data_IF_785190496604
#
_entry.id   IF_785190496604
#
_cell.length_a   1.000
_cell.length_b   1.000
_cell.length_c   1.000
_cell.angle_alpha   90.00
_cell.angle_beta   90.00
_cell.angle_gamma   90.00
#
_symmetry.space_group_name_H-M   'P 1'
#
loop_
_entity.id
_entity.type
_entity.pdbx_description
1 polymer ?
#
# COMPACT_ATOMS: atom_id res chain seq x y z
N UNK A 1 -33.47 -2.30 -48.95
CA UNK A 1 -32.79 -3.42 -48.14
C UNK A 1 -30.92 -2.95 -48.03
N UNK A 2 -30.52 -1.93 -48.54
CA UNK A 2 -29.24 -1.65 -48.26
C UNK A 2 -29.06 -0.60 -47.22
N UNK A 3 -30.08 -0.22 -46.48
CA UNK A 3 -29.83 0.75 -45.25
C UNK A 3 -30.18 -0.16 -43.64
N UNK A 4 -30.72 -1.29 -44.82
CA UNK A 4 -31.12 -2.40 -43.33
C UNK A 4 -30.08 -3.21 -42.79
N UNK A 5 -29.04 -3.52 -44.12
CA UNK A 5 -27.89 -4.49 -43.97
C UNK A 5 -26.90 -3.19 -43.38
N UNK A 6 -26.64 -2.17 -43.35
CA UNK A 6 -25.97 -1.43 -42.73
C UNK A 6 -26.01 -1.11 -41.22
N UNK A 7 -27.14 -1.07 -40.69
CA UNK A 7 -27.63 -1.45 -39.37
C UNK A 7 -27.30 -2.22 -39.04
N UNK A 8 -27.59 -3.87 -39.45
CA UNK A 8 -27.53 -5.09 -38.75
C UNK A 8 -25.92 -4.89 -38.85
N UNK A 9 -24.97 -4.61 -39.46
CA UNK A 9 -23.38 -4.34 -39.77
C UNK A 9 -23.01 -3.78 -38.65
N UNK A 10 -23.48 -2.59 -38.46
CA UNK A 10 -22.75 -1.55 -37.04
C UNK A 10 -23.68 -2.05 -35.93
N UNK A 11 -24.48 -2.93 -35.67
CA UNK A 11 -24.45 -3.37 -34.32
C UNK A 11 -24.36 -4.68 -33.86
N UNK A 12 -23.57 -5.44 -35.11
CA UNK A 12 -22.64 -6.35 -35.14
C UNK A 12 -21.76 -5.80 -34.76
N UNK A 13 -20.89 -5.06 -34.95
CA UNK A 13 -19.84 -4.78 -34.89
C UNK A 13 -19.45 -4.11 -33.27
N UNK A 14 -20.68 -3.60 -33.26
CA UNK A 14 -20.86 -2.85 -31.43
C UNK A 14 -20.67 -4.22 -30.38
N UNK A 15 -21.62 -5.11 -30.87
CA UNK A 15 -21.79 -6.16 -29.92
C UNK A 15 -20.33 -7.20 -30.18
N UNK A 16 -19.78 -7.04 -30.89
CA UNK A 16 -18.02 -7.82 -31.06
C UNK A 16 -17.40 -7.31 -30.34
N UNK A 17 -17.25 -5.94 -29.86
CA UNK A 17 -16.31 -5.30 -28.97
C UNK A 17 -16.57 -5.47 -27.71
N UNK A 18 -17.81 -5.44 -27.11
CA UNK A 18 -18.22 -5.81 -25.92
C UNK A 18 -17.87 -6.75 -24.94
N UNK A 19 -17.26 -8.15 -25.96
CA UNK A 19 -17.10 -9.09 -25.79
C UNK A 19 -15.67 -9.18 -25.49
N UNK A 20 -14.68 -8.34 -26.41
CA UNK A 20 -13.57 -8.19 -26.26
C UNK A 20 -12.86 -7.46 -25.07
N UNK A 21 -13.11 -7.40 -23.88
CA UNK A 21 -12.79 -7.12 -22.56
C UNK A 21 -12.34 -8.36 -21.70
N UNK A 22 -11.48 -9.52 -22.50
CA UNK A 22 -11.46 -10.32 -21.55
C UNK A 22 -10.65 -10.44 -20.78
N UNK A 23 -11.09 -10.63 -19.40
CA UNK A 23 -10.45 -10.89 -18.11
C UNK A 23 -9.14 -11.81 -18.29
N UNK A 24 -8.04 -10.60 -18.84
CA UNK A 24 -6.13 -11.59 -18.83
C UNK A 24 -6.38 -11.91 -17.13
N UNK A 25 -6.07 -13.47 -17.28
CA UNK A 25 -5.55 -13.80 -15.83
C UNK A 25 -4.17 -13.38 -15.54
N UNK A 26 -4.68 -12.30 -14.89
CA UNK A 26 -3.02 -12.00 -14.29
C UNK A 26 -2.07 -12.98 -14.01
N UNK A 27 -1.29 -13.24 -14.11
CA UNK A 27 -0.28 -14.47 -13.80
C UNK A 27 0.08 -13.74 -12.72
N UNK A 28 -0.01 -14.35 -11.46
CA UNK A 28 0.31 -13.35 -10.21
C UNK A 28 2.29 -13.99 -10.46
N UNK A 29 3.07 -12.83 -10.57
CA UNK A 29 4.32 -12.64 -10.36
C UNK A 29 5.00 -13.26 -9.22
N UNK A 30 5.03 -14.05 -8.37
CA UNK A 30 5.38 -15.09 -7.36
C UNK A 30 6.91 -14.55 -7.68
N UNK A 31 7.69 -13.25 -7.43
CA UNK A 31 8.70 -12.54 -7.71
C UNK A 31 9.55 -12.62 -5.61
N UNK A 32 10.55 -13.12 -6.09
CA UNK A 32 11.51 -13.25 -4.61
C UNK A 32 11.62 -11.94 -4.66
N UNK A 33 11.92 -11.12 -5.41
CA UNK A 33 12.78 -9.73 -5.85
C UNK A 33 11.45 -8.21 -5.66
N UNK A 34 11.59 -7.50 -4.96
CA UNK A 34 10.86 -6.49 -4.90
C UNK A 34 10.63 -5.84 -7.02
N UNK A 35 9.38 -5.29 -6.82
CA UNK A 35 9.09 -5.03 -8.45
C UNK A 35 8.59 -3.27 -8.20
N UNK A 36 9.00 -2.31 -8.44
CA UNK A 36 8.84 -0.72 -8.47
C UNK A 36 7.27 -0.74 -9.25
N UNK A 37 6.50 0.27 -8.69
CA UNK A 37 5.34 0.34 -9.22
C UNK A 37 4.27 -0.60 -9.04
N UNK A 38 4.55 -1.35 -8.07
CA UNK A 38 3.30 -2.47 -7.57
C UNK A 38 2.97 -2.53 -6.47
N UNK A 39 1.89 -2.80 -5.62
CA UNK A 39 1.31 -2.32 -4.49
C UNK A 39 1.29 -3.55 -4.00
N UNK A 40 1.73 -4.33 -4.72
CA UNK A 40 1.32 -6.16 -4.13
C UNK A 40 3.31 -6.56 -4.22
N UNK A 41 3.61 -6.98 -2.61
CA UNK A 41 5.05 -7.20 -2.19
C UNK A 41 5.03 -8.20 -2.28
N UNK A 42 5.01 -9.61 -3.05
CA UNK A 42 5.29 -11.00 -3.01
C UNK A 42 6.45 -11.24 -2.50
N UNK A 43 7.35 -10.94 -2.48
CA UNK A 43 8.47 -11.03 -2.34
C UNK A 43 8.84 -10.70 -0.67
N UNK A 44 7.69 -10.31 -0.09
CA UNK A 44 7.81 -10.42 1.98
C UNK A 44 5.95 -10.80 1.95
N UNK A 45 5.67 -12.06 0.90
CA UNK A 45 4.66 -12.74 1.43
C UNK A 45 4.64 -13.38 2.94
N UNK A 46 4.03 -13.38 3.52
CA UNK A 46 3.97 -13.29 5.17
C UNK A 46 4.15 -12.32 6.49
N UNK A 47 5.30 -11.42 5.55
CA UNK A 47 5.62 -10.62 6.45
C UNK A 47 4.81 -9.37 6.39
N UNK A 48 4.08 -8.92 7.78
CA UNK A 48 3.38 -7.77 7.59
C UNK A 48 3.87 -6.38 7.85
N UNK A 49 4.60 -6.87 8.99
CA UNK A 49 5.70 -5.42 9.28
C UNK A 49 6.93 -4.77 8.46
N UNK A 50 7.02 -5.39 7.78
CA UNK A 50 7.85 -4.84 6.53
C UNK A 50 7.37 -4.51 5.00
N UNK A 51 7.93 -3.54 4.57
CA UNK A 51 7.66 -2.75 3.21
C UNK A 51 8.85 -2.77 2.68
N UNK A 52 9.33 -3.24 1.58
CA UNK A 52 10.33 -2.81 0.83
C UNK A 52 10.05 -1.86 -0.34
N UNK A 53 11.19 -1.32 -0.57
CA UNK A 53 10.92 0.01 -1.62
C UNK A 53 12.63 -0.11 -2.35
N UNK A 54 12.80 1.13 -3.49
CA UNK A 54 13.83 1.37 -4.17
C UNK A 54 14.97 1.16 -3.23
N UNK A 55 15.27 1.78 -2.23
CA UNK A 55 16.17 2.25 -1.64
C UNK A 55 16.57 1.64 -0.25
N UNK A 56 15.65 0.42 0.23
CA UNK A 56 16.01 -0.09 1.56
C UNK A 56 14.32 -0.50 1.54
N UNK A 57 13.85 -1.32 3.27
CA UNK A 57 13.13 -1.85 3.93
C UNK A 57 12.73 -0.28 4.96
N UNK A 58 11.25 -0.48 4.75
CA UNK A 58 10.76 -0.33 6.25
C UNK A 58 10.44 -1.31 7.18
N UNK A 59 10.60 -1.04 8.45
CA UNK A 59 9.64 -1.86 9.36
C UNK A 59 9.23 -1.30 10.65
N UNK A 60 8.39 -2.25 11.43
CA UNK A 60 8.00 -1.96 12.36
C UNK A 60 8.87 -2.27 13.54
N UNK A 61 8.50 -1.66 14.59
CA UNK A 61 9.18 -1.91 15.73
C UNK A 61 8.92 -1.02 17.08
N UNK A 62 8.30 -1.50 18.45
CA UNK A 62 7.79 -0.98 19.34
C UNK A 62 6.85 0.42 19.44
N UNK A 63 5.96 0.23 17.75
CA UNK A 63 5.04 1.08 17.52
C UNK A 63 5.91 2.47 16.36
N UNK A 64 7.12 2.47 16.33
CA UNK A 64 7.43 3.09 15.78
C UNK A 64 8.05 2.56 14.28
N UNK A 65 8.30 2.86 12.87
CA UNK A 65 9.01 2.88 11.85
C UNK A 65 10.33 3.25 11.91
N UNK A 66 10.85 2.09 11.41
CA UNK A 66 12.19 2.17 11.14
C UNK A 66 12.56 2.12 9.62
N UNK A 67 13.57 2.94 8.84
CA UNK A 67 14.24 2.56 7.66
C UNK A 67 15.51 1.96 7.76
N UNK A 68 15.73 1.07 7.32
CA UNK A 68 17.34 0.40 6.17
C UNK A 68 17.20 0.39 5.11
N UNK A 69 18.67 1.25 4.99
CA UNK A 69 19.06 1.86 3.90
C UNK A 69 20.34 1.05 3.38
N UNK A 70 19.61 0.16 2.32
CA UNK A 70 20.42 -0.45 1.11
C UNK A 70 21.77 -0.03 1.05
N UNK A 71 21.82 0.97 0.58
CA UNK A 71 23.11 1.56 -0.02
C UNK A 71 24.24 1.98 1.55
N UNK A 72 23.68 2.85 2.57
CA UNK A 72 24.46 2.75 3.53
C UNK A 72 24.50 1.94 4.52
N UNK A 73 23.47 1.15 4.69
CA UNK A 73 23.51 0.12 5.20
C UNK A 73 23.40 -0.03 6.74
N UNK A 74 22.74 1.08 6.83
CA UNK A 74 22.03 1.78 8.36
C UNK A 74 20.87 1.67 8.17
N UNK A 75 20.43 1.49 9.57
CA UNK A 75 19.08 1.47 9.82
C UNK A 75 19.00 3.03 11.02
N UNK A 76 17.97 3.66 10.42
CA UNK A 76 17.70 4.88 11.23
C UNK A 76 16.17 4.88 11.73
N UNK A 77 15.24 5.45 12.68
CA UNK A 77 14.24 5.67 13.05
C UNK A 77 13.66 6.69 11.74
N UNK A 78 12.32 6.42 11.58
CA UNK A 78 11.75 7.49 10.37
C UNK A 78 11.20 8.74 10.81
N UNK A 79 12.14 9.95 11.23
CA UNK A 79 11.75 10.91 11.98
C UNK A 79 13.34 11.77 11.20
N UNK A 80 12.33 12.83 10.85
CA UNK A 80 13.64 13.79 10.31
C UNK A 80 14.01 15.01 11.14
N UNK A 81 13.27 14.98 12.64
CA UNK A 81 13.62 16.37 13.52
C UNK A 81 14.90 15.70 14.51
N UNK A 82 15.66 16.09 14.46
CA UNK A 82 17.09 16.13 14.90
C UNK A 82 17.30 16.27 16.90
N UNK A 83 15.86 16.92 17.23
CA UNK A 83 15.93 16.61 18.94
C UNK A 83 15.04 15.99 18.93
N UNK A 84 14.57 15.08 17.99
CA UNK A 84 13.06 13.86 18.61
C UNK A 84 13.86 12.59 19.82
N UNK A 85 12.96 12.74 21.20
CA UNK A 85 13.54 11.87 21.71
C UNK A 85 12.68 10.21 21.16
N UNK A 86 12.52 10.49 20.25
CA UNK A 86 11.57 9.19 19.81
C UNK A 86 10.82 8.16 21.01
N UNK A 87 9.88 9.05 21.84
CA UNK A 87 9.14 8.31 22.93
C UNK A 87 7.97 8.54 22.65
N UNK A 88 7.39 9.07 21.76
CA UNK A 88 5.79 8.62 21.41
C UNK A 88 4.85 9.49 20.47
N UNK A 89 3.72 9.78 20.90
CA UNK A 89 3.24 10.31 19.54
C UNK A 89 3.29 11.39 18.65
N UNK A 90 4.76 12.28 19.52
CA UNK A 90 5.48 13.38 18.76
C UNK A 90 6.32 13.03 17.63
N UNK A 91 6.79 12.02 18.10
CA UNK A 91 7.93 11.77 16.87
C UNK A 91 6.72 11.11 15.91
N UNK A 92 7.75 11.59 14.59
CA UNK A 92 6.74 11.04 13.28
C UNK A 92 7.29 10.08 12.55
N UNK A 93 7.98 8.89 13.39
CA UNK A 93 8.02 7.54 13.02
C UNK A 93 6.60 7.19 13.78
N UNK A 94 6.34 7.23 15.22
CA UNK A 94 5.47 6.83 15.87
C UNK A 94 3.82 6.75 15.26
N UNK A 95 3.76 5.46 14.61
CA UNK A 95 2.25 5.21 14.28
C UNK A 95 1.11 4.13 14.64
N UNK A 96 1.90 3.12 15.51
CA UNK A 96 1.15 2.65 16.61
C UNK A 96 0.59 1.57 15.35
N UNK A 97 1.52 1.02 14.44
CA UNK A 97 0.57 0.21 13.29
C UNK A 97 0.80 -1.56 13.40
N UNK A 98 -0.29 -2.14 12.44
CA UNK A 98 -0.19 -3.71 12.64
C UNK A 98 0.49 -4.32 11.76
N UNK A 99 0.22 -3.24 10.20
CA UNK A 99 0.83 -3.97 8.80
C UNK A 99 1.35 -2.41 8.31
N UNK A 100 2.08 -2.52 7.83
CA UNK A 100 2.73 -1.34 6.42
C UNK A 100 3.36 -1.86 5.30
N UNK A 101 3.15 -0.90 4.41
CA UNK A 101 3.17 -1.43 2.70
C UNK A 101 3.75 0.09 2.21
N UNK A 102 4.92 -0.32 1.05
CA UNK A 102 5.10 1.01 0.46
C UNK A 102 4.78 0.60 -0.93
N UNK A 103 4.43 1.59 -1.69
CA UNK A 103 3.75 2.10 -2.85
C UNK A 103 3.71 3.34 -3.15
N UNK A 104 4.07 3.72 -4.77
CA UNK A 104 4.54 5.25 -5.06
C UNK A 104 4.72 6.44 -3.80
N UNK A 105 5.93 6.05 -3.39
CA UNK A 105 6.40 7.48 -2.54
C UNK A 105 5.84 6.93 -1.72
N UNK A 106 5.05 6.78 -1.14
CA UNK A 106 4.10 6.83 0.10
C UNK A 106 4.22 5.61 0.87
N UNK A 107 4.48 5.48 2.54
CA UNK A 107 3.81 4.49 3.13
C UNK A 107 2.30 4.08 3.61
N UNK A 108 1.61 2.82 3.46
CA UNK A 108 0.31 2.67 3.94
C UNK A 108 0.53 1.92 5.07
N UNK A 109 -0.62 2.06 5.91
CA UNK A 109 -0.25 1.56 7.25
C UNK A 109 -1.71 1.28 7.81
N UNK A 110 -2.09 0.16 8.72
CA UNK A 110 -3.35 0.16 9.24
C UNK A 110 -2.75 0.20 10.79
N UNK A 111 -3.43 0.61 11.57
CA UNK A 111 -3.80 1.11 12.99
C UNK A 111 -4.95 1.12 13.85
N UNK A 112 -4.71 0.58 14.53
CA UNK A 112 -6.01 0.74 15.80
C UNK A 112 -5.49 0.71 17.13
N UNK A 113 -6.67 1.95 17.81
CA UNK A 113 -6.48 2.27 19.15
C UNK A 113 -6.74 1.66 20.19
N UNK A 114 -7.39 0.57 19.99
CA UNK A 114 -7.13 -0.29 20.50
C UNK A 114 -7.99 -1.79 20.18
N UNK A 115 -7.22 -3.31 20.38
CA UNK A 115 -8.19 -4.27 19.69
C UNK A 115 -9.79 -4.49 20.50
N UNK A 116 -10.05 -3.89 21.32
CA UNK A 116 -11.26 -3.69 22.09
C UNK A 116 -12.54 -3.30 20.88
N UNK A 117 -11.84 -1.56 20.60
CA UNK A 117 -13.12 -1.21 19.74
C UNK A 117 -13.14 -1.93 18.37
N UNK A 118 -12.36 -2.63 17.78
CA UNK A 118 -12.76 -3.18 16.83
C UNK A 118 -12.65 -1.91 15.68
N UNK A 119 -12.06 -1.29 16.13
CA UNK A 119 -11.90 0.15 14.79
C UNK A 119 -10.46 -0.16 14.41
N UNK A 120 -10.53 0.00 12.94
CA UNK A 120 -9.31 0.07 12.02
C UNK A 120 -8.76 1.31 11.42
N UNK A 121 -7.90 1.89 11.32
CA UNK A 121 -7.62 2.62 10.28
C UNK A 121 -6.79 2.74 9.28
N UNK A 122 -6.72 3.24 8.02
CA UNK A 122 -5.78 3.16 7.05
C UNK A 122 -5.47 4.53 6.91
N UNK A 123 -3.92 4.74 7.05
CA UNK A 123 -3.48 6.10 6.86
C UNK A 123 -2.72 6.06 5.84
N UNK A 124 -2.12 6.85 5.52
CA UNK A 124 -1.28 7.48 4.45
C UNK A 124 -0.18 8.01 4.86
N UNK A 125 1.11 8.10 4.36
CA UNK A 125 2.32 8.43 5.12
C UNK A 125 3.34 9.35 4.29
N UNK A 126 4.11 10.12 4.28
CA UNK A 126 5.45 10.38 3.66
C UNK A 126 6.53 9.67 3.71
N UNK A 127 7.80 9.33 2.66
CA UNK A 127 8.65 8.85 3.21
C UNK A 127 9.51 8.96 4.32
N UNK A 128 9.13 10.03 4.83
CA UNK A 128 10.07 10.52 5.85
C UNK A 128 9.47 10.94 7.18
N UNK A 129 8.30 10.08 6.96
CA UNK A 129 7.30 9.81 8.20
C UNK A 129 6.30 11.08 9.02
N UNK A 130 6.52 12.12 7.86
CA UNK A 130 5.65 13.39 8.78
C UNK A 130 4.43 13.86 8.16
N UNK A 131 4.13 14.01 6.89
CA UNK A 131 2.66 14.44 6.30
C UNK A 131 1.81 12.65 6.64
N UNK A 132 0.88 12.68 7.53
CA UNK A 132 -0.31 11.60 8.15
C UNK A 132 -1.28 11.89 7.25
N UNK A 133 -2.11 10.93 6.40
CA UNK A 133 -3.57 11.26 6.20
C UNK A 133 -4.16 9.92 6.58
N UNK A 134 -5.24 10.49 6.94
CA UNK A 134 -5.99 9.26 7.47
C UNK A 134 -7.28 8.64 6.14
N UNK A 135 -7.21 7.74 5.45
CA UNK A 135 -8.07 7.43 4.23
C UNK A 135 -9.18 6.92 4.31
N UNK A 136 -9.29 5.81 5.62
CA UNK A 136 -10.63 4.76 5.51
C UNK A 136 -10.48 4.28 7.07
N UNK A 137 -11.75 4.47 7.33
CA UNK A 137 -12.33 3.47 8.69
C UNK A 137 -12.96 2.58 8.06
N UNK A 138 -12.81 1.61 9.24
CA UNK A 138 -13.38 0.18 9.62
C UNK A 138 -13.49 0.02 10.78
N UNK A 139 -15.03 -0.40 10.96
CA UNK A 139 -15.74 -1.25 12.37
C UNK A 139 -15.97 -2.46 11.90
N UNK A 140 -15.13 -3.57 12.71
CA UNK A 140 -15.51 -4.84 12.71
C UNK A 140 -16.86 -5.07 13.86
N UNK A 141 -17.06 -4.70 14.47
CA UNK A 141 -18.69 -4.79 15.40
C UNK A 141 -20.04 -4.65 14.74
N UNK A 142 -19.84 -3.93 13.44
CA UNK A 142 -20.95 -4.39 12.71
C UNK A 142 -21.18 -5.18 11.49
N UNK A 143 -20.06 -6.28 11.79
CA UNK A 143 -19.80 -7.48 10.55
C UNK A 143 -21.02 -9.06 11.17
#
# INVERSE_FOLDING_TARGET
MKRKIVVCFLTLLISISIFATGCGKQEQITSSEYIAGKDDQTCLDGYRDVATSENGYYFLSNSFVYFYDSNSKKTHVLCNKPECAHDGEGCNAYINAMAIRYYEHALYYVSCDTIETNEFYLWKMSEDGTEKERLFFYDLSES
#
